data_IF_782207429875
#
_entry.id   IF_782207429875
#
_cell.length_a   1.000
_cell.length_b   1.000
_cell.length_c   1.000
_cell.angle_alpha   90.00
_cell.angle_beta   90.00
_cell.angle_gamma   90.00
#
_symmetry.space_group_name_H-M   'P 1'
#
loop_
_entity.id
_entity.type
_entity.pdbx_description
1 polymer ?
#
# COMPACT_ATOMS: atom_id res chain seq x y z
N UNK A 1 12.19 -24.84 7.09
CA UNK A 1 12.63 -23.42 7.51
C UNK A 1 13.04 -23.19 5.96
N UNK A 2 13.55 -23.84 4.94
CA UNK A 2 13.93 -23.42 3.46
C UNK A 2 12.66 -23.11 2.70
N UNK A 3 11.01 -23.68 3.09
CA UNK A 3 9.69 -23.59 2.37
C UNK A 3 9.17 -22.05 2.69
N UNK A 4 9.53 -22.05 4.55
CA UNK A 4 8.86 -20.76 4.90
C UNK A 4 9.76 -19.63 3.84
N UNK A 5 11.37 -19.29 4.10
CA UNK A 5 12.11 -18.39 3.22
C UNK A 5 11.97 -18.18 1.50
N UNK A 6 11.93 -19.28 1.51
CA UNK A 6 12.25 -19.26 -0.32
C UNK A 6 11.35 -19.45 -1.00
N UNK A 7 10.05 -20.36 -0.69
CA UNK A 7 9.08 -20.29 -1.41
C UNK A 7 8.02 -19.72 -0.78
N UNK A 8 7.50 -19.84 0.31
CA UNK A 8 6.34 -18.40 0.67
C UNK A 8 7.44 -16.73 0.61
N UNK A 9 8.03 -16.43 1.16
CA UNK A 9 8.81 -15.46 1.81
C UNK A 9 10.02 -14.81 0.29
N UNK A 10 10.18 -15.44 -0.91
CA UNK A 10 10.97 -15.14 -1.87
C UNK A 10 12.12 -14.64 -1.35
N UNK A 11 13.09 -15.09 -0.33
CA UNK A 11 13.99 -14.66 0.21
C UNK A 11 15.36 -13.55 -1.28
N UNK A 12 14.87 -14.39 -2.03
CA UNK A 12 16.07 -13.64 -3.03
C UNK A 12 15.53 -12.62 -3.99
N UNK A 13 14.08 -12.38 -4.14
CA UNK A 13 13.33 -11.33 -4.66
C UNK A 13 13.42 -10.02 -3.63
N UNK A 14 13.72 -10.47 -2.45
CA UNK A 14 13.78 -9.35 -1.25
C UNK A 14 15.04 -9.07 -1.39
N UNK A 15 16.61 -9.78 -1.73
CA UNK A 15 17.36 -9.64 -1.76
C UNK A 15 18.27 -8.77 -3.06
N UNK A 16 17.02 -9.16 -3.89
CA UNK A 16 17.44 -8.12 -5.21
C UNK A 16 16.73 -6.58 -5.07
N UNK A 17 15.74 -6.21 -4.52
CA UNK A 17 15.33 -4.99 -4.29
C UNK A 17 15.88 -4.34 -3.15
N UNK A 18 16.38 -5.07 -1.87
CA UNK A 18 17.20 -4.27 -1.01
C UNK A 18 18.75 -3.47 -2.30
N UNK A 19 19.34 -4.25 -2.80
CA UNK A 19 20.40 -4.15 -3.47
C UNK A 19 19.90 -3.15 -4.11
N UNK A 20 18.86 -3.27 -5.10
CA UNK A 20 18.77 -2.41 -5.86
C UNK A 20 18.77 -0.52 -5.30
N UNK A 21 17.67 -0.75 -4.20
CA UNK A 21 17.92 0.64 -3.07
C UNK A 21 19.40 1.01 -2.86
N UNK A 22 20.44 -0.14 -2.23
CA UNK A 22 21.50 0.24 -1.69
C UNK A 22 22.37 0.34 -3.19
N UNK A 23 22.42 0.42 -3.95
CA UNK A 23 23.06 0.71 -5.01
C UNK A 23 22.29 2.13 -5.86
N UNK A 24 21.33 2.52 -5.55
CA UNK A 24 20.65 3.81 -6.39
C UNK A 24 20.02 3.57 -7.40
N UNK A 25 19.68 2.04 -7.26
CA UNK A 25 18.71 1.75 -8.74
C UNK A 25 17.56 2.04 -8.65
N UNK A 26 16.72 2.00 -7.32
CA UNK A 26 16.01 1.79 -6.80
C UNK A 26 15.77 3.07 -6.05
N UNK A 27 14.92 4.25 -6.51
CA UNK A 27 14.64 5.45 -5.76
C UNK A 27 13.57 4.94 -4.55
N UNK A 28 14.08 5.72 -3.15
CA UNK A 28 12.91 5.19 -2.26
C UNK A 28 12.50 7.00 -1.85
N UNK A 29 11.31 6.81 -2.13
CA UNK A 29 10.85 8.60 -2.13
C UNK A 29 9.55 8.57 -0.66
N UNK A 30 9.98 9.60 -0.05
CA UNK A 30 9.37 10.23 1.36
C UNK A 30 8.27 10.67 1.09
N UNK A 31 7.02 10.59 0.42
CA UNK A 31 5.80 11.64 0.65
C UNK A 31 5.31 12.19 1.61
N UNK A 32 5.86 11.65 3.02
CA UNK A 32 5.17 12.93 4.11
C UNK A 32 4.05 11.38 4.23
N UNK A 33 3.33 13.01 5.95
CA UNK A 33 2.15 12.50 6.38
C UNK A 33 0.82 12.94 5.21
N UNK A 34 0.15 11.76 4.60
CA UNK A 34 -1.09 12.36 4.17
C UNK A 34 -2.38 12.14 4.83
N UNK A 35 -2.89 13.52 4.70
CA UNK A 35 -4.41 12.95 5.37
C UNK A 35 -5.36 12.06 5.04
N UNK A 36 -5.46 12.24 3.21
CA UNK A 36 -5.94 11.03 2.63
C UNK A 36 -5.11 10.57 1.89
N UNK A 37 -5.51 8.57 2.29
CA UNK A 37 -5.00 8.36 1.40
C UNK A 37 -4.91 8.33 -0.07
N UNK A 38 -3.69 8.01 -0.14
CA UNK A 38 -3.45 8.07 -2.02
C UNK A 38 -4.54 6.57 -2.22
N UNK A 39 -4.76 6.55 -3.87
CA UNK A 39 -5.50 5.64 -4.68
C UNK A 39 -4.47 4.21 -4.21
N UNK A 40 -3.30 4.06 -4.20
CA UNK A 40 -2.87 2.91 -4.07
C UNK A 40 -2.68 2.61 -2.31
N UNK A 41 -2.72 3.61 -1.68
CA UNK A 41 -2.70 2.99 -0.62
C UNK A 41 -4.09 2.71 0.73
N UNK A 42 -5.30 2.76 -0.53
CA UNK A 42 -6.73 2.63 0.38
C UNK A 42 -6.70 1.35 0.15
N UNK A 43 -6.33 0.39 -0.79
CA UNK A 43 -6.46 -0.57 -0.65
C UNK A 43 -5.83 -1.64 0.77
N UNK A 44 -4.82 -1.18 0.75
CA UNK A 44 -3.74 -1.58 2.21
C UNK A 44 -4.69 -1.42 3.57
N UNK A 45 -5.19 -0.08 3.18
CA UNK A 45 -6.22 -0.13 4.32
C UNK A 45 -7.08 0.01 4.39
N UNK A 46 -8.27 -0.75 3.34
CA UNK A 46 -9.32 -1.38 3.52
C UNK A 46 -8.99 -2.98 3.97
N UNK A 47 -7.72 -3.73 3.30
CA UNK A 47 -7.71 -4.74 4.42
C UNK A 47 -7.23 -4.90 5.41
N UNK A 48 -6.78 -3.71 5.86
CA UNK A 48 -6.28 -3.91 7.43
C UNK A 48 -7.68 -3.87 8.38
N UNK A 49 -8.61 -3.19 7.54
CA UNK A 49 -10.18 -2.93 8.11
C UNK A 49 -11.29 -4.04 8.36
N UNK A 50 -10.91 -5.26 7.29
CA UNK A 50 -11.53 -6.22 6.57
C UNK A 50 -12.34 -6.97 8.02
N UNK A 51 -11.69 -7.24 9.19
CA UNK A 51 -12.30 -7.67 10.47
C UNK A 51 -12.71 -7.13 11.16
N UNK A 52 -13.17 -5.85 10.56
CA UNK A 52 -13.48 -4.56 11.53
C UNK A 52 -14.92 -3.73 10.79
N UNK A 53 -15.69 -4.31 9.50
CA UNK A 53 -16.03 -3.95 8.86
C UNK A 53 -16.96 -4.79 7.48
N UNK A 54 -18.16 -4.67 7.96
CA UNK A 54 -18.53 -4.85 6.29
C UNK A 54 -18.48 -4.39 4.98
N UNK A 55 -18.69 -5.79 3.78
CA UNK A 55 -18.33 -4.97 2.78
C UNK A 55 -18.81 -3.92 1.81
N UNK A 56 -20.27 -3.90 2.56
CA UNK A 56 -20.97 -2.84 2.12
C UNK A 56 -19.94 -0.99 3.14
N UNK A 57 -20.08 -1.17 3.86
CA UNK A 57 -18.86 0.09 4.77
C UNK A 57 -17.68 0.03 3.77
N UNK A 58 -16.87 -0.92 3.45
CA UNK A 58 -15.63 -0.98 2.62
C UNK A 58 -15.74 -0.45 1.21
N UNK A 59 -16.64 -0.51 0.44
CA UNK A 59 -17.74 0.29 -0.55
C UNK A 59 -17.65 1.66 -0.27
N UNK A 60 -18.17 2.16 0.80
CA UNK A 60 -18.56 3.13 1.16
C UNK A 60 -17.53 4.02 1.72
N UNK A 61 -16.84 3.38 2.61
CA UNK A 61 -15.37 4.03 2.70
C UNK A 61 -14.11 4.13 1.54
N UNK A 62 -14.54 3.14 0.55
CA UNK A 62 -13.35 3.39 -0.59
C UNK A 62 -14.08 4.55 -1.78
N UNK A 63 -15.54 4.74 -1.45
CA UNK A 63 -15.89 6.21 -2.15
C UNK A 63 -15.76 7.92 -1.90
N UNK A 64 -16.03 7.31 -0.02
CA UNK A 64 -15.47 8.79 0.35
C UNK A 64 -14.21 9.09 0.32
N UNK A 65 -13.06 8.09 0.18
CA UNK A 65 -11.39 8.07 0.06
C UNK A 65 -11.75 9.03 -1.54
N UNK A 66 -12.06 8.53 -2.65
CA UNK A 66 -11.97 8.99 -4.12
C UNK A 66 -12.77 10.00 -4.46
N UNK A 67 -14.27 10.87 -3.46
CA UNK A 67 -14.32 12.15 -3.24
C UNK A 67 -13.33 12.76 -2.63
N UNK A 68 -12.73 12.18 -1.38
CA UNK A 68 -11.71 13.51 -0.95
C UNK A 68 -10.48 13.50 -1.74
N UNK A 69 -9.80 12.54 -2.89
CA UNK A 69 -9.24 12.99 -3.55
C UNK A 69 -9.44 13.84 -4.79
N UNK A 70 -10.71 13.26 -5.05
CA UNK A 70 -11.87 14.85 -6.19
C UNK A 70 -11.54 15.84 -5.96
N UNK A 71 -11.86 16.16 -4.69
CA UNK A 71 -11.87 17.57 -4.20
C UNK A 71 -10.35 18.14 -4.13
N UNK A 72 -9.64 17.40 -3.92
CA UNK A 72 -7.81 17.74 -3.78
C UNK A 72 -6.93 18.41 -4.91
N UNK A 73 -7.88 17.69 -5.71
CA UNK A 73 -7.44 17.63 -7.66
C UNK A 73 -8.08 18.39 -8.16
N UNK A 74 -9.50 18.85 -7.47
CA UNK A 74 -10.17 19.78 -8.92
C UNK A 74 -10.07 21.41 -7.78
N UNK A 75 -9.71 21.46 -6.80
CA UNK A 75 -9.13 22.94 -6.20
C UNK A 75 -7.73 23.26 -6.90
#
# INVERSE_FOLDING_TARGET
YREIMEDYMDIRGAQEVLNGIKSGEIRVVDVGRLEVPTPFAQGIILEGLSDLIFMEDKMSALRRFQKEIEKILGE
#
